data_IF_018747666368
#
_entry.id   IF_018747666368
#
_cell.length_a   1.000
_cell.length_b   1.000
_cell.length_c   1.000
_cell.angle_alpha   90.00
_cell.angle_beta   90.00
_cell.angle_gamma   90.00
#
_symmetry.space_group_name_H-M   'P 1'
#
loop_
_entity.id
_entity.type
_entity.pdbx_description
1 polymer ?
#
# COMPACT_ATOMS: atom_id res chain seq x y z
N UNK A 1 -27.18 1.81 22.97
CA UNK A 1 -26.54 3.08 22.92
C UNK A 1 -25.32 3.18 23.58
N UNK A 2 -24.30 2.76 23.49
CA UNK A 2 -22.97 2.65 24.20
C UNK A 2 -21.98 3.57 23.32
N UNK A 3 -22.04 4.95 24.10
CA UNK A 3 -21.33 5.64 23.17
C UNK A 3 -19.80 5.20 23.68
N UNK A 4 -19.11 4.84 22.59
CA UNK A 4 -17.40 4.56 22.34
C UNK A 4 -16.96 5.91 21.26
N UNK A 5 -16.97 6.93 22.38
CA UNK A 5 -16.49 7.80 21.78
C UNK A 5 -14.80 7.59 21.82
N UNK A 6 -14.13 6.87 21.06
CA UNK A 6 -12.40 7.06 20.83
C UNK A 6 -12.40 6.98 19.22
N UNK A 7 -11.95 8.24 18.63
CA UNK A 7 -11.58 8.44 17.06
C UNK A 7 -10.59 7.45 16.84
N UNK A 8 -11.34 6.22 16.58
CA UNK A 8 -10.48 5.73 15.51
C UNK A 8 -9.57 6.67 14.52
N UNK A 9 -8.62 7.06 15.02
CA UNK A 9 -7.54 7.76 14.13
C UNK A 9 -7.18 6.71 13.48
N UNK A 10 -7.09 6.81 12.00
CA UNK A 10 -6.93 5.82 11.33
C UNK A 10 -5.26 5.49 10.43
N UNK A 11 -4.80 4.25 11.92
CA UNK A 11 -3.73 3.85 11.67
C UNK A 11 -3.34 3.00 10.47
N UNK A 12 -3.13 3.21 9.49
CA UNK A 12 -2.48 2.45 8.48
C UNK A 12 -1.17 1.91 8.42
N UNK A 13 -1.45 0.71 9.06
CA UNK A 13 -0.28 -0.17 9.30
C UNK A 13 0.03 -0.71 8.34
N UNK A 14 1.39 -0.59 8.13
CA UNK A 14 2.22 -1.62 7.17
C UNK A 14 3.47 -2.40 7.43
N UNK A 15 3.26 -3.77 6.80
CA UNK A 15 4.67 -4.56 7.01
C UNK A 15 4.86 -5.37 5.28
N UNK A 16 6.10 -5.00 5.36
CA UNK A 16 7.27 -6.11 4.46
C UNK A 16 6.95 -7.30 3.86
N UNK A 17 6.89 -8.05 3.31
CA UNK A 17 6.43 -9.16 2.97
C UNK A 17 8.25 -10.21 2.12
N UNK A 18 8.23 -10.74 2.02
CA UNK A 18 9.71 -11.45 1.47
C UNK A 18 9.25 -11.38 0.19
N UNK A 19 8.31 -11.86 -0.40
CA UNK A 19 7.94 -11.98 -2.31
C UNK A 19 6.85 -10.92 -2.74
N UNK A 20 7.47 -10.46 -4.03
CA UNK A 20 6.36 -9.30 -4.66
C UNK A 20 5.25 -10.07 -4.68
N UNK A 21 4.13 -8.96 -4.15
CA UNK A 21 2.94 -9.59 -4.16
C UNK A 21 1.92 -8.80 -5.85
N UNK A 22 2.77 -8.40 -6.19
CA UNK A 22 2.08 -7.88 -7.75
C UNK A 22 2.86 -7.79 -8.86
N UNK A 23 2.91 -8.94 -9.95
CA UNK A 23 3.49 -8.94 -10.93
C UNK A 23 3.02 -8.04 -12.02
N UNK A 24 2.14 -6.72 -11.96
CA UNK A 24 2.08 -5.79 -12.74
C UNK A 24 1.36 -4.38 -11.63
N UNK A 25 2.85 -3.76 -10.94
CA UNK A 25 2.82 -2.91 -10.07
C UNK A 25 3.30 -1.30 -10.66
N UNK A 26 2.36 -0.91 -10.77
CA UNK A 26 2.65 0.60 -11.65
C UNK A 26 3.23 1.89 -10.81
N UNK A 27 4.63 2.04 -11.00
CA UNK A 27 5.43 3.03 -9.84
C UNK A 27 5.50 4.28 -10.67
N UNK A 28 5.37 5.52 -9.92
CA UNK A 28 5.94 6.43 -10.66
C UNK A 28 6.59 7.51 -9.39
N UNK A 29 7.80 7.69 -10.00
CA UNK A 29 8.91 9.07 -8.67
C UNK A 29 8.72 10.41 -9.58
N UNK A 30 8.49 11.28 -8.27
CA UNK A 30 8.50 12.30 -8.38
C UNK A 30 9.53 12.70 -8.03
N UNK A 31 10.70 13.35 -8.72
CA UNK A 31 11.87 13.66 -8.14
C UNK A 31 12.54 15.08 -8.95
N UNK A 32 13.59 15.85 -7.92
CA UNK A 32 14.83 16.23 -8.92
C UNK A 32 15.18 15.85 -10.44
N UNK A 33 15.84 16.30 -10.50
CA UNK A 33 16.91 15.37 -12.68
C UNK A 33 17.65 14.35 -12.16
N UNK A 34 17.95 14.28 -10.70
CA UNK A 34 19.01 13.05 -10.66
C UNK A 34 18.10 12.21 -10.22
N UNK A 35 17.04 11.84 -9.58
CA UNK A 35 16.18 10.96 -9.73
C UNK A 35 15.72 10.83 -10.86
N UNK A 36 15.23 11.74 -11.65
CA UNK A 36 14.37 11.13 -13.44
C UNK A 36 15.48 10.82 -14.02
N UNK A 37 16.94 11.15 -14.02
CA UNK A 37 17.88 10.39 -14.61
C UNK A 37 17.96 8.98 -14.64
N UNK A 38 18.40 8.53 -13.10
CA UNK A 38 18.36 7.44 -12.31
C UNK A 38 16.56 6.51 -12.78
N UNK A 39 15.76 7.42 -12.66
CA UNK A 39 14.33 6.30 -13.15
C UNK A 39 14.69 6.43 -14.83
N UNK A 40 14.97 6.84 -15.44
CA UNK A 40 14.84 6.50 -16.59
C UNK A 40 15.52 5.43 -17.28
N UNK A 41 16.78 5.39 -16.26
CA UNK A 41 17.77 4.54 -16.41
C UNK A 41 17.42 2.88 -16.05
N UNK A 42 16.63 3.06 -14.91
CA UNK A 42 15.65 1.85 -14.67
C UNK A 42 14.06 1.10 -14.85
N UNK A 43 13.99 2.38 -16.37
CA UNK A 43 12.64 2.24 -17.34
C UNK A 43 11.39 2.56 -16.03
N UNK A 44 11.65 3.14 -15.52
CA UNK A 44 10.58 3.86 -14.10
C UNK A 44 9.96 4.93 -14.99
N UNK A 45 8.24 5.12 -14.58
CA UNK A 45 7.51 6.14 -15.01
C UNK A 45 8.00 7.73 -14.12
N UNK A 46 8.80 8.35 -14.52
CA UNK A 46 9.04 9.69 -13.94
C UNK A 46 8.04 10.84 -14.38
N UNK A 47 7.84 11.70 -12.99
CA UNK A 47 7.38 13.05 -13.72
C UNK A 47 7.83 14.28 -12.89
N UNK A 48 8.29 15.15 -13.27
CA UNK A 48 8.98 16.56 -12.88
C UNK A 48 7.93 17.44 -12.13
N UNK A 49 8.66 18.64 -12.00
CA UNK A 49 8.08 19.70 -10.80
C UNK A 49 7.11 20.52 -11.87
N UNK A 50 7.58 20.46 -13.34
CA UNK A 50 6.59 21.47 -13.73
C UNK A 50 5.54 20.53 -14.62
N UNK A 51 5.40 19.37 -14.45
CA UNK A 51 4.73 18.39 -14.81
C UNK A 51 3.75 18.30 -14.13
N UNK A 52 4.24 18.68 -12.52
CA UNK A 52 3.41 18.60 -11.21
C UNK A 52 2.31 19.77 -11.43
N UNK A 53 2.87 21.10 -11.85
CA UNK A 53 2.06 22.05 -11.46
C UNK A 53 0.86 21.99 -13.05
N UNK A 54 1.05 21.69 -14.16
CA UNK A 54 0.28 21.60 -15.03
C UNK A 54 -0.44 20.83 -14.83
N UNK A 55 -0.42 20.02 -13.66
CA UNK A 55 -1.61 18.37 -13.73
C UNK A 55 -2.90 19.32 -12.34
N UNK A 56 -2.13 20.28 -11.71
CA UNK A 56 -2.77 20.44 -10.62
C UNK A 56 -4.33 21.18 -11.21
N UNK A 57 -4.06 22.00 -12.47
CA UNK A 57 -5.29 22.95 -12.69
C UNK A 57 -6.07 21.71 -13.43
N UNK A 58 -5.64 20.21 -13.81
CA UNK A 58 -6.94 19.26 -14.28
C UNK A 58 -6.94 18.16 -13.36
N UNK A 59 -8.18 18.38 -12.38
CA UNK A 59 -8.60 17.23 -11.00
C UNK A 59 -8.74 16.23 -11.91
N UNK A 60 -9.35 15.97 -12.88
CA UNK A 60 -9.61 15.13 -14.32
C UNK A 60 -8.46 14.15 -14.22
N UNK A 61 -7.33 14.60 -14.72
CA UNK A 61 -6.22 13.73 -14.58
C UNK A 61 -5.19 13.84 -13.71
N UNK A 62 -5.09 13.94 -12.55
CA UNK A 62 -4.98 13.58 -11.55
C UNK A 62 -5.88 12.76 -11.10
N UNK A 63 -7.09 12.30 -11.12
CA UNK A 63 -7.70 11.09 -10.59
C UNK A 63 -7.52 9.99 -12.06
N UNK A 64 -7.10 10.31 -12.98
CA UNK A 64 -6.75 9.51 -13.88
C UNK A 64 -5.54 8.36 -13.47
N UNK A 65 -4.28 9.30 -13.04
CA UNK A 65 -2.91 9.05 -13.06
C UNK A 65 -3.29 8.48 -11.85
N UNK A 66 -3.91 8.48 -10.83
CA UNK A 66 -4.54 8.20 -9.60
C UNK A 66 -4.88 6.35 -9.27
N UNK A 67 -5.77 6.60 -10.14
CA UNK A 67 -6.11 4.98 -10.45
C UNK A 67 -5.20 4.25 -11.96
N UNK A 68 -4.38 4.50 -12.30
CA UNK A 68 -3.07 4.05 -13.32
C UNK A 68 -2.02 3.83 -12.38
N UNK A 69 -1.61 4.32 -11.12
CA UNK A 69 -0.66 4.06 -10.56
C UNK A 69 -0.69 3.83 -8.97
N UNK A 70 0.23 2.56 -8.46
CA UNK A 70 -0.23 1.77 -7.42
C UNK A 70 0.14 2.03 -6.42
N UNK A 71 1.49 3.24 -6.42
CA UNK A 71 2.14 3.79 -5.37
C UNK A 71 3.26 4.82 -6.50
N UNK A 72 3.87 5.90 -5.62
CA UNK A 72 4.15 7.35 -5.73
C UNK A 72 5.44 7.09 -4.60
N UNK A 73 6.97 7.14 -5.37
CA UNK A 73 7.73 8.18 -4.54
C UNK A 73 8.48 8.92 -4.59
N UNK A 74 8.59 9.66 -3.84
CA UNK A 74 9.01 11.40 -3.55
C UNK A 74 10.54 11.45 -2.84
N UNK A 75 11.19 12.35 -4.13
CA UNK A 75 12.47 13.17 -3.70
C UNK A 75 11.70 13.91 -1.94
N UNK A 76 12.85 14.52 -1.35
CA UNK A 76 12.26 14.70 -0.11
C UNK A 76 12.06 16.26 -0.78
N UNK A 77 13.10 16.88 -1.33
CA UNK A 77 12.15 18.20 -1.83
C UNK A 77 11.05 18.68 -1.99
N UNK A 78 10.21 17.70 -2.60
CA UNK A 78 8.88 17.11 -3.60
C UNK A 78 8.14 17.09 -1.92
N UNK A 79 8.35 16.45 -0.96
CA UNK A 79 7.27 16.30 0.11
C UNK A 79 6.51 17.23 0.65
N UNK A 80 6.94 18.41 0.94
CA UNK A 80 6.26 19.46 1.54
C UNK A 80 5.42 20.32 0.43
N UNK A 81 5.49 19.74 -0.75
CA UNK A 81 4.53 20.44 -1.93
C UNK A 81 3.41 19.47 -2.26
N UNK A 82 3.48 18.00 -1.99
CA UNK A 82 2.98 17.24 -2.65
C UNK A 82 1.37 17.00 -1.91
N UNK A 83 1.40 17.63 -0.52
CA UNK A 83 -0.13 17.58 0.17
C UNK A 83 -0.65 18.57 -0.43
N UNK A 84 -0.27 20.06 -0.88
CA UNK A 84 -1.18 21.27 -1.60
C UNK A 84 -1.56 20.91 -2.66
N UNK A 85 -0.71 20.05 -3.52
CA UNK A 85 -0.96 20.04 -5.24
C UNK A 85 -1.54 19.00 -5.30
N UNK A 86 -1.10 17.78 -4.69
CA UNK A 86 -1.81 16.40 -5.29
C UNK A 86 -3.14 15.81 -3.74
N UNK A 87 -3.23 16.34 -2.96
CA UNK A 87 -3.73 16.18 -1.62
C UNK A 87 -4.63 15.43 -1.77
N UNK A 88 -5.61 16.67 -2.11
CA UNK A 88 -7.08 15.89 -2.91
C UNK A 88 -7.32 15.05 -3.50
N UNK A 89 -6.53 14.54 -4.55
CA UNK A 89 -6.87 13.54 -5.25
C UNK A 89 -6.20 12.36 -4.81
N UNK A 90 -5.18 11.82 -4.28
CA UNK A 90 -4.25 11.31 -3.81
C UNK A 90 -4.79 10.44 -2.36
N UNK A 91 -4.86 11.50 -1.50
CA UNK A 91 -4.99 10.90 -0.09
C UNK A 91 -6.59 10.21 -0.33
N UNK A 92 -7.89 10.36 -1.05
CA UNK A 92 -9.01 9.95 -1.10
C UNK A 92 -8.21 8.62 -1.74
N UNK A 93 -7.97 8.80 -2.38
CA UNK A 93 -6.95 7.04 -3.39
C UNK A 93 -6.37 6.10 -2.26
N UNK A 94 -5.64 6.81 -0.84
CA UNK A 94 -4.74 6.18 -0.16
C UNK A 94 -3.36 5.82 -0.31
N UNK A 95 -2.93 6.41 -1.54
CA UNK A 95 -1.80 6.36 -2.31
C UNK A 95 -1.04 7.79 -1.79
N UNK A 96 -0.40 7.76 -0.73
CA UNK A 96 0.38 8.95 -0.35
C UNK A 96 1.71 8.34 -0.90
N UNK A 97 2.65 9.41 -1.25
CA UNK A 97 4.24 9.12 -1.61
C UNK A 97 4.98 8.44 -0.51
N UNK A 98 5.92 7.74 -0.75
CA UNK A 98 6.65 7.43 -0.05
C UNK A 98 7.91 8.24 -0.14
N UNK A 99 8.62 8.43 0.93
CA UNK A 99 9.92 9.30 1.05
C UNK A 99 10.75 8.82 0.22
N UNK A 100 11.63 8.91 -0.63
CA UNK A 100 13.07 8.61 -1.12
C UNK A 100 13.79 9.66 -0.86
N UNK A 101 15.27 8.99 0.07
CA UNK A 101 16.50 9.82 0.21
C UNK A 101 17.55 9.81 -1.07
N UNK A 102 18.40 10.39 -1.22
CA UNK A 102 19.16 10.62 -2.23
C UNK A 102 20.27 9.53 -1.89
N UNK A 103 20.61 9.28 -0.57
CA UNK A 103 21.61 8.53 -0.50
C UNK A 103 20.93 6.70 -0.41
N UNK A 104 20.21 6.75 -0.99
CA UNK A 104 19.56 5.37 -0.83
C UNK A 104 18.91 4.99 -2.29
N UNK A 105 19.18 3.41 -2.77
CA UNK A 105 19.18 3.48 -3.94
C UNK A 105 18.00 3.00 -4.35
N UNK A 106 16.85 3.75 -5.48
CA UNK A 106 15.95 3.54 -6.09
C UNK A 106 15.14 1.99 -6.25
N UNK A 107 15.94 1.29 -6.39
CA UNK A 107 15.66 -0.29 -6.15
C UNK A 107 15.19 -1.17 -5.39
N UNK A 108 15.92 -0.77 -4.05
CA UNK A 108 15.65 -0.91 -2.82
C UNK A 108 14.48 -0.61 -2.05
N UNK A 109 14.23 0.84 -2.41
CA UNK A 109 12.75 1.16 -2.24
C UNK A 109 11.90 1.05 -2.86
N UNK A 110 11.74 0.87 -4.22
CA UNK A 110 11.18 -0.02 -5.13
C UNK A 110 10.73 -1.49 -4.79
N UNK A 111 11.73 -2.23 -4.44
CA UNK A 111 11.07 -3.58 -4.16
C UNK A 111 10.40 -4.28 -2.67
N UNK A 112 11.02 -2.99 -1.73
CA UNK A 112 10.02 -2.70 -0.38
C UNK A 112 8.74 -2.33 -0.40
N UNK A 113 8.76 -1.24 -1.35
CA UNK A 113 6.96 -0.66 -1.94
C UNK A 113 6.17 -1.82 -2.30
N UNK A 114 6.90 -2.77 -3.42
CA UNK A 114 5.81 -3.44 -4.34
C UNK A 114 5.74 -5.00 -3.19
N UNK A 115 6.30 -4.91 -2.19
CA UNK A 115 6.57 -5.90 -1.14
C UNK A 115 5.66 -5.54 0.11
N UNK A 116 4.99 -4.65 0.09
CA UNK A 116 4.46 -4.29 1.20
C UNK A 116 3.47 -4.32 0.94
N UNK A 117 2.06 -4.79 2.26
CA UNK A 117 0.93 -4.80 2.54
C UNK A 117 0.49 -3.91 3.04
N UNK A 118 -0.84 -3.19 2.67
CA UNK A 118 -0.85 -1.99 3.55
C UNK A 118 -2.44 -2.57 3.93
N UNK A 119 -2.69 -2.76 4.97
CA UNK A 119 -3.61 -2.92 5.75
C UNK A 119 -4.49 -1.43 6.67
N UNK A 120 -5.34 -1.09 5.31
CA UNK A 120 -6.16 0.29 5.95
C UNK A 120 -7.39 -0.15 6.89
N UNK A 121 -6.96 0.13 8.19
CA UNK A 121 -8.49 -0.43 9.28
C UNK A 121 -8.91 1.12 9.03
N UNK A 122 -10.55 0.33 8.33
CA UNK A 122 -11.20 1.08 8.42
C UNK A 122 -12.71 0.52 9.27
N UNK A 123 -13.66 1.61 10.21
CA UNK A 123 -14.57 0.98 10.17
C UNK A 123 -15.61 0.03 9.77
N UNK A 124 -14.79 -0.94 8.98
CA UNK A 124 -15.70 -2.33 8.38
C UNK A 124 -15.28 -3.71 9.14
N UNK A 125 -16.08 -4.30 8.99
CA UNK A 125 -15.86 -5.62 9.89
C UNK A 125 -15.28 -6.46 9.00
N UNK A 126 -14.90 -6.62 7.83
CA UNK A 126 -13.98 -7.46 6.81
C UNK A 126 -13.15 -6.66 6.29
N UNK A 127 -11.63 -7.26 6.73
CA UNK A 127 -10.83 -6.59 5.62
C UNK A 127 -10.29 -8.11 4.92
N UNK A 128 -10.03 -7.47 3.50
CA UNK A 128 -9.47 -8.48 2.28
C UNK A 128 -8.24 -8.05 2.01
N UNK A 129 -7.26 -8.57 1.89
CA UNK A 129 -5.84 -8.38 1.13
C UNK A 129 -5.15 -9.51 0.31
N UNK A 130 -4.18 -9.15 -0.72
CA UNK A 130 -3.31 -10.01 -1.48
C UNK A 130 -2.30 -10.52 -0.80
N UNK A 131 -2.40 -12.04 -0.60
CA UNK A 131 -0.93 -11.91 -0.11
C UNK A 131 -0.26 -12.73 -0.90
N UNK A 132 -0.48 -13.41 -2.57
CA UNK A 132 -0.02 -13.79 -3.25
C UNK A 132 -0.62 -14.24 -4.69
N UNK A 133 0.27 -14.89 -5.45
CA UNK A 133 0.40 -15.78 -6.57
C UNK A 133 -0.05 -16.98 -6.63
N UNK A 134 -0.05 -17.58 -7.78
CA UNK A 134 -0.06 -18.99 -8.12
C UNK A 134 1.13 -19.37 -8.28
N UNK A 135 1.83 -18.04 -9.12
CA UNK A 135 3.48 -18.48 -9.58
C UNK A 135 4.56 -18.87 -8.49
N UNK A 136 3.67 -18.65 -7.07
CA UNK A 136 4.78 -18.19 -5.93
C UNK A 136 4.84 -19.62 -5.22
N UNK A 137 6.16 -20.24 -5.04
CA UNK A 137 6.55 -21.53 -4.05
C UNK A 137 5.30 -21.40 -2.78
N UNK A 138 4.98 -22.15 -2.89
CA UNK A 138 4.23 -23.04 -1.84
C UNK A 138 4.39 -22.35 -0.09
N UNK A 139 5.92 -22.84 -0.05
CA UNK A 139 6.33 -22.45 1.73
C UNK A 139 5.85 -20.94 1.45
N UNK A 140 6.73 -20.47 0.21
CA UNK A 140 6.48 -18.36 1.15
C UNK A 140 5.36 -18.22 0.56
N UNK A 141 4.55 -18.61 0.00
CA UNK A 141 2.92 -18.61 0.51
C UNK A 141 2.22 -18.66 1.97
N UNK A 142 2.45 -19.68 2.15
CA UNK A 142 2.36 -20.09 4.20
C UNK A 142 3.48 -18.98 4.83
N UNK A 143 4.45 -18.58 4.25
CA UNK A 143 5.39 -17.81 5.52
C UNK A 143 4.69 -16.27 5.14
N UNK A 144 4.03 -15.61 4.23
CA UNK A 144 3.51 -14.92 3.83
C UNK A 144 1.85 -14.61 4.68
N UNK A 145 0.99 -15.58 4.12
CA UNK A 145 -0.04 -15.91 5.48
C UNK A 145 -0.07 -15.92 6.83
N UNK A 146 1.25 -16.24 7.36
CA UNK A 146 1.74 -16.21 8.73
C UNK A 146 1.54 -14.71 9.26
N UNK A 147 2.78 -14.09 8.43
CA UNK A 147 2.63 -13.18 8.18
C UNK A 147 1.92 -11.63 8.38
N UNK A 148 0.87 -12.43 7.38
CA UNK A 148 -0.07 -11.00 6.58
C UNK A 148 -1.44 -12.01 8.23
N UNK A 149 -1.61 -12.70 8.78
CA UNK A 149 -2.78 -13.20 10.37
C UNK A 149 -1.64 -12.31 11.36
N UNK A 150 -0.47 -12.59 11.28
CA UNK A 150 -0.05 -12.29 12.33
C UNK A 150 0.07 -10.55 12.75
N UNK A 151 0.21 -9.96 12.23
CA UNK A 151 0.41 -8.20 11.90
C UNK A 151 -1.09 -7.58 12.42
N UNK A 152 -2.15 -8.31 11.90
CA UNK A 152 -3.59 -7.36 11.77
C UNK A 152 -3.56 -7.89 13.89
N UNK A 153 -3.50 -8.83 13.94
CA UNK A 153 -3.58 -9.63 15.50
C UNK A 153 -2.90 -8.59 16.46
N UNK A 154 -1.41 -8.34 15.87
CA UNK A 154 -0.48 -7.23 17.34
C UNK A 154 -0.77 -5.84 16.84
N UNK A 155 -1.77 -5.63 16.11
CA UNK A 155 -2.57 -4.13 16.20
C UNK A 155 -3.36 -3.83 16.88
N UNK A 156 -4.38 -5.16 17.30
CA UNK A 156 -5.42 -5.33 17.76
C UNK A 156 -5.66 -5.19 19.47
N UNK A 157 -6.31 -4.27 20.19
CA UNK A 157 -5.88 -4.96 21.66
C UNK A 157 -6.06 -6.21 21.84
N UNK A 158 -6.86 -6.46 21.62
CA UNK A 158 -7.46 -8.19 22.02
C UNK A 158 -7.27 -9.04 21.00
N UNK A 159 -6.12 -8.85 20.41
CA UNK A 159 -5.28 -9.80 19.81
C UNK A 159 -6.56 -10.74 18.82
N UNK A 160 -6.46 -12.29 19.48
CA UNK A 160 -7.20 -12.76 18.71
C UNK A 160 -8.90 -12.73 19.15
N UNK A 161 -9.01 -12.11 20.10
CA UNK A 161 -10.68 -12.38 20.20
C UNK A 161 -11.51 -11.50 19.58
N UNK A 162 -10.70 -10.65 18.88
CA UNK A 162 -11.46 -9.77 17.97
C UNK A 162 -11.28 -10.05 16.58
N UNK A 163 -11.08 -11.60 16.78
CA UNK A 163 -11.11 -12.06 15.11
C UNK A 163 -11.78 -13.01 15.18
N UNK A 164 -13.29 -13.14 14.99
CA UNK A 164 -14.27 -14.12 14.56
C UNK A 164 -13.79 -14.95 13.65
N UNK A 165 -13.84 -15.07 11.93
CA UNK A 165 -12.99 -15.95 11.77
C UNK A 165 -12.16 -15.67 10.60
N UNK A 166 -11.29 -15.94 10.02
CA UNK A 166 -10.40 -16.14 9.31
C UNK A 166 -10.74 -17.05 7.95
N UNK A 167 -10.94 -15.82 6.56
CA UNK A 167 -10.89 -17.28 5.40
C UNK A 167 -9.86 -16.76 4.19
N UNK A 168 -9.30 -18.04 3.54
CA UNK A 168 -8.50 -17.59 2.39
C UNK A 168 -9.51 -18.01 0.89
N UNK A 169 -9.50 -17.56 0.16
CA UNK A 169 -10.17 -17.73 -0.94
C UNK A 169 -8.83 -17.41 -2.43
N UNK A 170 -9.04 -18.18 -3.31
CA UNK A 170 -8.44 -18.25 -4.27
C UNK A 170 -9.50 -17.04 -5.21
N UNK A 171 -8.72 -16.62 -6.69
CA UNK A 171 -9.40 -15.85 -7.60
C UNK A 171 -10.41 -16.88 -8.20
N UNK A 172 -10.74 -17.76 -7.92
CA UNK A 172 -12.60 -18.58 -8.89
C UNK A 172 -11.81 -19.55 -7.54
N UNK A 173 -11.90 -19.81 -6.64
CA UNK A 173 -12.08 -20.95 -5.59
C UNK A 173 -13.08 -20.38 -4.62
N UNK A 174 -13.77 -21.82 -3.93
CA UNK A 174 -14.52 -21.16 -2.58
C UNK A 174 -13.42 -21.26 -1.61
N UNK A 175 -14.27 -20.38 -1.14
CA UNK A 175 -13.79 -19.52 0.48
C UNK A 175 -13.07 -21.16 1.35
N UNK A 176 -11.74 -21.05 1.70
CA UNK A 176 -11.72 -22.07 2.83
C UNK A 176 -11.46 -21.32 4.04
N UNK A 177 -12.54 -21.86 4.87
CA UNK A 177 -12.49 -21.01 6.64
C UNK A 177 -10.93 -21.93 7.10
N UNK A 178 -9.88 -20.90 7.78
CA UNK A 178 -8.73 -21.25 8.49
C UNK A 178 -8.77 -21.46 10.06
N UNK A 179 -9.62 -20.89 10.38
CA UNK A 179 -9.89 -19.82 12.17
C UNK A 179 -11.75 -19.70 11.93
N UNK A 180 -12.54 -20.13 12.57
CA UNK A 180 -13.73 -19.98 12.77
C UNK A 180 -13.54 -19.87 14.86
N UNK A 181 -13.59 -18.94 15.52
CA UNK A 181 -13.91 -18.89 17.01
C UNK A 181 -14.93 -19.40 17.21
N UNK A 182 -15.17 -20.44 17.64
CA UNK A 182 -16.17 -20.76 18.43
C UNK A 182 -16.78 -20.03 20.05
N UNK A 183 -17.78 -20.09 19.50
CA UNK A 183 -18.55 -18.65 20.63
C UNK A 183 -18.35 -19.28 21.74
N UNK A 184 -18.08 -19.47 22.90
CA UNK A 184 -18.64 -19.60 24.19
C UNK A 184 -18.93 -18.54 25.33
#
# INVERSE_FOLDING_TARGET
MRQCGRSWTGTSASRKLKSTLHPKFSMYILGDQQHCDEAKAVDILHMDIEALKKLNKNKKLVKKLAKKCDAFLASESLIKQIPRILGRGLNKAGKFPSLLTHSEKMVAKVDEVKSKIMFQMKKVLCLAVAVGHVKMIDDELVYNIHLAVNFPVSLLKKNWQNLWALYIKSTMGKPQCLYSGSAQ
#
